data_IF_070360134572
#
_entry.id   IF_070360134572
#
_cell.length_a   1.000
_cell.length_b   1.000
_cell.length_c   1.000
_cell.angle_alpha   90.00
_cell.angle_beta   90.00
_cell.angle_gamma   90.00
#
_symmetry.space_group_name_H-M   'P 1'
#
loop_
_entity.id
_entity.type
_entity.pdbx_description
1 polymer ?
#
# COMPACT_ATOMS: atom_id res chain seq x y z
N UNK A 1 -11.10 9.99 -6.21
CA UNK A 1 -12.41 10.88 -5.24
C UNK A 1 -11.37 11.61 -3.82
N UNK A 2 -10.41 11.75 -2.90
CA UNK A 2 -9.99 12.42 -2.37
C UNK A 2 -9.25 13.37 -2.86
N UNK A 3 -8.68 13.70 -3.98
CA UNK A 3 -8.25 14.92 -4.73
C UNK A 3 -9.65 15.61 -5.18
N UNK A 4 -10.96 15.37 -4.98
CA UNK A 4 -12.08 16.02 -5.26
C UNK A 4 -11.81 16.83 -4.21
N UNK A 5 -12.04 16.17 -3.18
CA UNK A 5 -12.14 17.37 -1.35
C UNK A 5 -11.52 18.00 -1.56
N UNK A 6 -10.46 17.67 -1.82
CA UNK A 6 -9.05 19.14 -1.81
C UNK A 6 -9.02 19.75 -2.67
N UNK A 7 -9.25 21.18 -2.37
CA UNK A 7 -8.82 22.35 -3.61
C UNK A 7 -8.18 22.05 -5.27
N UNK A 8 -9.20 21.93 -6.15
CA UNK A 8 -8.33 21.61 -7.89
C UNK A 8 -6.75 21.74 -7.75
N UNK A 9 -6.34 20.46 -7.42
CA UNK A 9 -4.71 20.63 -7.53
C UNK A 9 -4.10 21.23 -9.15
N UNK A 10 -5.67 21.37 -9.86
CA UNK A 10 -5.03 21.63 -11.49
C UNK A 10 -4.16 20.50 -11.84
N UNK A 11 -4.36 19.56 -11.75
CA UNK A 11 -3.41 18.05 -11.94
C UNK A 11 -3.55 18.04 -13.06
N UNK A 12 -2.76 17.18 -14.16
CA UNK A 12 -2.30 16.93 -15.53
C UNK A 12 -2.98 15.52 -15.23
N UNK A 13 -3.41 15.37 -16.90
CA UNK A 13 -3.97 13.44 -16.82
C UNK A 13 -2.78 12.87 -16.78
N UNK A 14 -1.50 12.93 -16.91
CA UNK A 14 -0.29 12.04 -16.42
C UNK A 14 0.02 11.99 -15.16
N UNK A 15 0.02 13.00 -14.34
CA UNK A 15 -0.20 12.89 -12.56
C UNK A 15 -1.29 12.17 -12.23
N UNK A 16 -2.17 12.39 -12.80
CA UNK A 16 -3.74 11.46 -12.19
C UNK A 16 -3.56 10.24 -12.84
N UNK A 17 -3.64 9.68 -14.12
CA UNK A 17 -3.20 8.64 -14.26
C UNK A 17 -1.90 7.80 -13.73
N UNK A 18 -0.61 8.68 -13.17
CA UNK A 18 0.64 7.45 -12.08
C UNK A 18 0.05 7.63 -10.87
N UNK A 19 -1.01 8.51 -10.37
CA UNK A 19 -1.35 7.90 -9.29
C UNK A 19 -2.06 7.25 -9.08
N UNK A 20 -3.75 6.82 -9.86
CA UNK A 20 -4.38 5.99 -10.09
C UNK A 20 -3.79 4.52 -10.40
N UNK A 21 -2.89 4.46 -11.12
CA UNK A 21 -2.34 3.21 -11.85
C UNK A 21 -0.55 2.75 -11.07
N UNK A 22 -0.42 3.37 -9.97
CA UNK A 22 0.85 3.06 -9.43
C UNK A 22 0.41 1.90 -8.46
N UNK A 23 -0.73 1.44 -8.13
CA UNK A 23 -0.79 0.13 -7.32
C UNK A 23 -0.48 -0.56 -8.46
N UNK A 24 -0.31 -2.27 -7.79
CA UNK A 24 0.06 -3.43 -8.73
C UNK A 24 -0.89 -4.05 -8.75
N UNK A 25 -2.11 -3.41 -8.24
CA UNK A 25 -3.77 -4.09 -8.22
C UNK A 25 -4.19 -3.69 -9.40
N UNK A 26 -3.61 -3.12 -10.36
CA UNK A 26 -4.32 -2.72 -11.82
C UNK A 26 -2.85 -3.45 -12.82
N UNK A 27 -3.92 -3.92 -13.73
CA UNK A 27 -3.07 -4.38 -14.58
C UNK A 27 -2.12 -3.80 -15.72
N UNK A 28 -3.06 -2.86 -16.24
CA UNK A 28 -2.53 -1.86 -16.82
C UNK A 28 -1.68 -0.75 -16.16
N UNK A 29 -0.42 -0.78 -16.39
CA UNK A 29 0.71 0.57 -16.11
C UNK A 29 0.29 1.77 -16.28
N UNK A 30 0.89 2.98 -15.33
CA UNK A 30 0.95 4.38 -15.73
C UNK A 30 1.67 4.22 -16.79
N UNK A 31 0.99 5.25 -18.20
CA UNK A 31 1.09 5.35 -19.17
C UNK A 31 2.44 6.14 -19.75
N UNK A 32 2.94 7.01 -18.56
CA UNK A 32 4.64 7.67 -18.28
C UNK A 32 5.75 6.94 -17.45
N UNK A 33 6.73 6.82 -17.89
CA UNK A 33 7.91 6.72 -17.46
C UNK A 33 8.05 7.04 -15.78
N UNK A 34 7.69 8.62 -15.57
CA UNK A 34 7.54 8.64 -14.17
C UNK A 34 6.42 8.18 -12.92
N UNK A 35 5.42 7.71 -13.70
CA UNK A 35 4.38 6.99 -13.28
C UNK A 35 4.59 5.41 -13.14
N UNK A 36 5.42 5.08 -13.71
CA UNK A 36 5.48 3.90 -14.08
C UNK A 36 7.26 3.17 -12.88
N UNK A 37 8.01 4.49 -13.02
CA UNK A 37 9.31 4.63 -11.91
C UNK A 37 8.56 4.84 -10.23
N UNK A 38 7.37 5.57 -10.26
CA UNK A 38 6.44 5.48 -9.26
C UNK A 38 6.22 4.35 -8.82
N UNK A 39 5.63 3.21 -9.75
CA UNK A 39 5.10 1.76 -9.30
C UNK A 39 6.08 1.15 -8.86
N UNK A 40 7.42 1.14 -9.74
CA UNK A 40 8.33 0.40 -8.72
C UNK A 40 8.75 0.91 -7.75
N UNK A 41 8.94 2.26 -7.03
CA UNK A 41 10.02 2.82 -6.23
C UNK A 41 8.58 2.21 -5.35
N UNK A 42 7.27 2.13 -5.29
CA UNK A 42 6.47 2.49 -4.25
C UNK A 42 7.03 0.91 -3.76
N UNK A 43 6.63 -0.28 -5.05
CA UNK A 43 6.98 -1.94 -4.53
C UNK A 43 8.35 -2.21 -3.88
N UNK A 44 9.28 -1.70 -4.23
CA UNK A 44 10.50 -1.93 -3.99
C UNK A 44 10.51 -1.55 -2.54
N UNK A 45 10.38 0.01 -2.07
CA UNK A 45 10.35 0.42 -0.59
C UNK A 45 9.57 -0.53 -0.11
N UNK A 46 8.81 -0.52 -0.22
CA UNK A 46 7.22 -1.05 0.65
C UNK A 46 8.25 -2.69 0.92
N UNK A 47 8.25 -3.51 0.42
CA UNK A 47 9.05 -5.12 0.33
C UNK A 47 9.89 -5.17 1.07
N UNK A 48 11.10 -4.04 0.90
CA UNK A 48 12.54 -3.78 1.72
C UNK A 48 12.05 -3.49 3.16
N UNK A 49 11.54 -3.01 3.33
CA UNK A 49 10.79 -1.69 4.65
C UNK A 49 10.23 -2.92 5.54
N UNK A 50 9.35 -3.27 4.95
CA UNK A 50 8.29 -4.51 5.88
C UNK A 50 9.15 -5.64 6.19
N UNK A 51 9.86 -5.97 5.04
CA UNK A 51 10.48 -7.31 5.57
C UNK A 51 11.58 -7.32 6.52
N UNK A 52 12.61 -5.85 6.51
CA UNK A 52 13.37 -5.45 7.69
C UNK A 52 12.32 -5.28 9.12
N UNK A 53 11.14 -4.46 8.97
CA UNK A 53 10.38 -4.34 9.68
C UNK A 53 9.71 -5.34 10.44
N UNK A 54 9.28 -6.43 9.51
CA UNK A 54 9.06 -7.74 10.51
C UNK A 54 10.23 -8.46 10.74
N UNK A 55 11.67 -8.55 10.63
CA UNK A 55 12.85 -8.97 10.93
C UNK A 55 12.62 -8.50 12.53
N UNK A 56 12.73 -7.48 12.77
CA UNK A 56 12.77 -6.15 13.84
C UNK A 56 12.05 -6.73 14.57
N UNK A 57 10.89 -6.61 14.38
CA UNK A 57 9.36 -7.05 15.31
C UNK A 57 9.76 -8.55 15.87
N UNK A 58 10.56 -9.06 15.25
CA UNK A 58 10.76 -10.76 15.71
C UNK A 58 9.31 -11.36 15.01
N UNK A 59 8.67 -11.14 13.82
CA UNK A 59 7.49 -11.96 13.79
C UNK A 59 8.49 -12.52 12.01
N UNK A 60 8.87 -12.22 11.72
CA UNK A 60 9.76 -13.10 10.44
C UNK A 60 11.40 -13.29 11.36
N UNK A 61 12.10 -14.39 10.75
CA UNK A 61 13.14 -14.90 10.73
C UNK A 61 14.18 -14.78 9.74
N UNK A 62 15.00 -14.02 9.68
CA UNK A 62 15.88 -13.79 8.24
C UNK A 62 16.37 -15.66 7.88
N UNK A 63 16.61 -16.57 8.66
CA UNK A 63 16.55 -17.68 7.91
C UNK A 63 15.18 -18.51 7.29
N UNK A 64 14.20 -17.36 7.30
CA UNK A 64 13.21 -18.43 6.68
C UNK A 64 12.92 -17.63 4.98
N UNK A 65 13.41 -17.00 4.96
CA UNK A 65 13.69 -15.91 3.43
C UNK A 65 13.79 -17.13 2.65
N UNK A 66 13.51 -17.28 1.78
CA UNK A 66 13.95 -18.10 0.77
C UNK A 66 14.90 -18.01 0.05
N UNK A 67 16.04 -18.94 0.29
CA UNK A 67 17.59 -18.66 -0.50
C UNK A 67 17.34 -18.40 -2.31
N UNK A 68 16.55 -18.83 -2.74
CA UNK A 68 15.91 -18.10 -3.94
C UNK A 68 15.66 -17.09 -4.08
N UNK A 69 15.31 -15.85 -3.22
CA UNK A 69 15.56 -14.76 -3.15
C UNK A 69 17.02 -14.05 -2.49
N UNK A 70 17.70 -14.83 -1.45
CA UNK A 70 18.30 -14.04 -1.12
C UNK A 70 19.78 -14.28 -2.04
N UNK A 71 19.83 -15.49 -2.49
CA UNK A 71 20.83 -15.54 -3.45
C UNK A 71 21.14 -14.05 -4.71
N UNK A 72 19.93 -13.54 -4.69
CA UNK A 72 19.84 -12.98 -6.15
C UNK A 72 19.85 -11.42 -5.68
N UNK A 73 19.05 -11.27 -4.47
CA UNK A 73 19.24 -9.75 -3.77
C UNK A 73 19.74 -9.37 -3.02
N UNK A 74 20.75 -10.82 -2.26
CA UNK A 74 21.60 -10.36 -1.02
C UNK A 74 20.62 -10.52 0.36
N UNK A 75 21.61 -9.91 1.14
CA UNK A 75 20.93 -9.84 2.48
C UNK A 75 19.94 -8.70 2.52
N UNK A 76 18.87 -8.75 3.49
CA UNK A 76 17.42 -7.71 3.73
C UNK A 76 18.12 -6.64 3.40
N UNK A 77 17.38 -5.42 2.97
CA UNK A 77 17.83 -4.46 3.52
C UNK A 77 18.45 -3.54 2.53
N UNK A 78 19.02 -2.75 2.06
CA UNK A 78 19.64 -1.66 1.49
C UNK A 78 19.91 -2.72 0.70
N UNK A 79 20.58 -3.53 0.31
CA UNK A 79 20.99 -4.43 -0.55
C UNK A 79 20.05 -4.54 -1.55
N UNK A 80 18.81 -5.07 -1.17
CA UNK A 80 17.65 -5.08 -2.20
C UNK A 80 16.89 -4.47 -2.79
N UNK A 81 17.22 -2.80 -2.29
CA UNK A 81 17.22 -1.97 -2.71
C UNK A 81 18.02 -1.31 -4.48
N UNK A 82 19.01 -1.80 -3.67
CA UNK A 82 19.94 -1.45 -5.43
C UNK A 82 20.03 -2.62 -6.02
N UNK A 83 19.54 -4.04 -5.70
CA UNK A 83 19.89 -5.24 -6.63
C UNK A 83 18.50 -4.63 -7.24
N UNK A 84 17.17 -4.94 -6.99
CA UNK A 84 15.97 -4.32 -7.41
C UNK A 84 15.83 -3.18 -8.25
N UNK A 85 16.92 -1.95 -8.01
CA UNK A 85 16.95 -0.64 -9.00
C UNK A 85 17.73 -0.90 -10.16
N UNK A 86 18.84 -1.62 -10.12
CA UNK A 86 19.96 -2.68 -11.08
C UNK A 86 18.86 -3.23 -11.56
N UNK A 87 18.53 -4.14 -11.62
CA UNK A 87 17.26 -4.61 -12.79
C UNK A 87 16.45 -3.97 -13.50
N UNK A 88 15.95 -2.84 -12.98
CA UNK A 88 15.26 -1.84 -13.89
C UNK A 88 16.41 -0.63 -14.81
N UNK A 89 17.45 -0.83 -13.93
CA UNK A 89 18.86 0.01 -15.10
C UNK A 89 19.33 -0.89 -16.24
N UNK A 90 19.42 -2.14 -15.80
CA UNK A 90 19.99 -3.79 -17.17
C UNK A 90 18.89 -3.53 -17.91
N UNK A 91 17.43 -3.37 -17.65
CA UNK A 91 16.50 -4.32 -18.64
C UNK A 91 15.95 -3.17 -19.13
N UNK A 92 15.98 -1.72 -18.72
CA UNK A 92 15.78 -0.22 -19.57
C UNK A 92 16.53 0.07 -20.48
N UNK A 93 15.88 0.65 -21.81
CA UNK A 93 16.78 1.72 -22.88
C UNK A 93 16.07 2.64 -23.04
N UNK A 94 16.39 3.54 -24.12
CA UNK A 94 16.33 4.65 -23.96
C UNK A 94 14.56 4.74 -24.73
N UNK A 95 13.22 5.07 -23.92
CA UNK A 95 12.22 5.53 -24.15
C UNK A 95 11.52 4.39 -23.74
N UNK A 96 12.52 3.06 -23.35
CA UNK A 96 11.42 1.84 -22.58
C UNK A 96 11.44 1.56 -21.15
N UNK A 97 10.61 1.90 -20.14
CA UNK A 97 11.37 2.11 -19.05
C UNK A 97 11.03 0.36 -18.23
N UNK A 98 11.67 -0.34 -18.09
CA UNK A 98 11.51 -1.93 -17.66
C UNK A 98 11.70 -2.73 -16.49
N UNK A 99 11.63 -3.03 -15.88
CA UNK A 99 12.26 -4.22 -15.01
C UNK A 99 13.03 -5.52 -15.03
N UNK A 100 14.54 -6.16 -15.12
CA UNK A 100 14.42 -7.53 -15.59
C UNK A 100 13.49 -8.59 -15.22
N UNK A 101 13.26 -9.32 -16.02
CA UNK A 101 12.24 -9.84 -16.31
C UNK A 101 12.49 -11.22 -14.31
N UNK A 102 13.74 -12.12 -14.46
CA UNK A 102 14.63 -12.49 -13.53
C UNK A 102 14.28 -11.69 -12.22
N UNK A 103 14.58 -10.58 -12.13
CA UNK A 103 13.99 -9.79 -11.29
C UNK A 103 12.90 -9.28 -10.51
N UNK A 104 12.03 -8.98 -11.75
CA UNK A 104 11.04 -8.80 -11.47
C UNK A 104 10.00 -9.91 -10.97
N UNK A 105 10.29 -11.49 -11.22
CA UNK A 105 9.73 -12.31 -10.65
C UNK A 105 10.31 -13.25 -9.09
N UNK A 106 11.50 -12.12 -9.01
CA UNK A 106 11.66 -12.33 -7.43
C UNK A 106 11.41 -11.21 -6.53
N UNK A 107 11.02 -10.33 -7.44
CA UNK A 107 10.10 -9.27 -6.44
C UNK A 107 8.90 -9.95 -6.32
N UNK A 108 7.95 -10.72 -7.18
CA UNK A 108 6.54 -11.40 -6.83
C UNK A 108 6.89 -12.24 -5.95
N UNK A 109 7.70 -13.32 -6.12
CA UNK A 109 7.88 -14.70 -5.49
C UNK A 109 8.08 -13.65 -3.81
N UNK A 110 9.16 -12.79 -3.30
CA UNK A 110 9.26 -12.44 -2.25
C UNK A 110 7.76 -11.86 -1.60
N UNK A 111 6.93 -10.98 -2.42
CA UNK A 111 5.34 -10.41 -2.37
C UNK A 111 5.16 -11.59 -1.75
N UNK A 112 5.05 -12.95 -2.39
CA UNK A 112 3.69 -14.22 -1.86
C UNK A 112 4.35 -14.52 -0.80
N UNK A 113 5.55 -14.59 -0.54
CA UNK A 113 6.15 -15.14 0.08
C UNK A 113 5.64 -14.11 1.62
N UNK A 114 6.13 -12.83 1.83
CA UNK A 114 5.26 -11.88 2.96
C UNK A 114 3.97 -12.12 2.78
N UNK A 115 2.92 -12.35 2.24
CA UNK A 115 1.62 -12.57 2.50
C UNK A 115 1.74 -13.60 3.11
N UNK A 116 2.26 -14.85 2.67
CA UNK A 116 1.80 -15.89 3.38
C UNK A 116 2.55 -15.84 4.68
N UNK A 117 3.49 -15.35 4.85
CA UNK A 117 4.29 -15.74 6.69
C UNK A 117 4.53 -14.33 7.18
N UNK A 118 3.65 -13.15 6.95
CA UNK A 118 3.84 -11.73 7.49
C UNK A 118 2.38 -11.62 7.89
N UNK A 119 2.06 -10.49 6.65
CA UNK A 119 0.58 -10.22 6.12
C UNK A 119 -0.78 -11.20 6.40
N UNK A 120 -0.90 -12.60 6.28
CA UNK A 120 -1.61 -13.11 6.47
C UNK A 120 -1.67 -14.47 7.40
N UNK A 121 -0.66 -14.19 8.25
CA UNK A 121 -0.45 -15.31 9.67
C UNK A 121 -1.99 -15.08 10.63
N UNK A 122 -1.80 -16.52 10.86
CA UNK A 122 -3.28 -16.44 11.85
C UNK A 122 -3.08 -15.86 12.74
N UNK A 123 -1.45 -15.53 13.59
CA UNK A 123 -1.39 -14.72 14.78
C UNK A 123 -2.50 -13.57 14.67
N UNK A 124 -2.34 -12.68 13.50
CA UNK A 124 -2.81 -11.27 13.52
C UNK A 124 -4.23 -11.63 13.18
N UNK A 125 -4.76 -12.92 12.89
CA UNK A 125 -6.12 -12.82 12.24
C UNK A 125 -7.20 -12.25 13.32
N UNK A 126 -7.19 -12.43 14.66
CA UNK A 126 -7.61 -11.80 15.90
C UNK A 126 -7.40 -10.21 15.79
N UNK A 127 -6.06 -9.79 15.72
CA UNK A 127 -6.17 -7.98 15.85
C UNK A 127 -6.94 -7.35 14.22
N UNK A 128 -6.74 -8.10 13.26
CA UNK A 128 -7.30 -7.96 12.05
C UNK A 128 -8.91 -8.29 12.29
N UNK A 129 -9.36 -8.87 12.84
CA UNK A 129 -11.00 -9.14 13.15
C UNK A 129 -11.30 -7.94 13.92
N UNK A 130 -10.84 -7.68 15.25
CA UNK A 130 -10.86 -6.29 15.83
C UNK A 130 -10.47 -4.73 15.37
N UNK A 131 -9.81 -4.67 14.49
CA UNK A 131 -9.81 -3.18 13.48
C UNK A 131 -11.05 -3.70 12.78
N UNK A 132 -11.33 -4.49 11.97
CA UNK A 132 -12.34 -4.74 11.18
C UNK A 132 -13.58 -4.05 11.77
N UNK A 133 -13.81 -4.86 12.94
CA UNK A 133 -15.02 -4.63 14.17
C UNK A 133 -14.76 -2.77 14.31
N UNK A 134 -13.50 -2.61 14.90
CA UNK A 134 -13.78 -1.07 15.02
C UNK A 134 -14.19 -0.28 13.57
N UNK A 135 -14.02 -0.24 12.32
CA UNK A 135 -14.34 0.24 11.46
C UNK A 135 -15.69 0.19 10.59
N UNK A 136 -16.24 -1.21 10.74
CA UNK A 136 -17.26 -1.36 10.51
C UNK A 136 -18.49 -0.50 11.63
N UNK A 137 -18.08 -0.23 12.99
CA UNK A 137 -18.99 0.03 13.68
C UNK A 137 -18.64 1.73 13.62
N UNK A 138 -17.53 2.31 13.13
CA UNK A 138 -17.49 3.85 13.08
C UNK A 138 -18.16 4.09 11.49
N UNK A 139 -18.18 3.32 10.69
CA UNK A 139 -18.92 3.62 9.50
C UNK A 139 -19.98 3.65 9.81
N UNK A 140 -20.72 2.55 10.35
CA UNK A 140 -22.40 2.34 10.87
C UNK A 140 -22.31 3.88 11.67
N UNK A 141 -21.86 3.96 12.68
CA UNK A 141 -22.15 4.75 13.43
C UNK A 141 -22.54 6.62 12.80
N UNK A 142 -21.41 6.87 11.35
CA UNK A 142 -21.53 7.68 10.77
C UNK A 142 -22.55 8.01 10.02
N UNK A 143 -22.76 6.84 9.30
CA UNK A 143 -23.85 6.79 8.49
C UNK A 143 -25.45 6.74 9.13
N UNK A 144 -25.80 6.39 10.11
CA UNK A 144 -26.74 6.90 10.58
C UNK A 144 -26.58 8.06 11.42
N UNK A 145 -25.73 8.23 12.15
CA UNK A 145 -25.74 9.92 12.53
C UNK A 145 -25.04 10.86 11.71
N UNK A 146 -25.27 11.28 10.24
CA UNK A 146 -24.22 11.95 9.70
C UNK A 146 -24.27 12.98 10.17
N UNK A 147 -24.75 14.03 11.29
CA UNK A 147 -24.39 15.59 12.14
C UNK A 147 -23.46 14.86 13.09
N UNK A 148 -22.67 13.84 12.90
CA UNK A 148 -21.46 13.91 13.66
C UNK A 148 -20.37 13.82 12.80
N UNK A 149 -20.45 14.04 11.43
CA UNK A 149 -19.37 14.34 10.70
C UNK A 149 -18.96 15.48 10.76
N UNK A 150 -17.87 16.13 10.12
CA UNK A 150 -17.33 17.38 9.75
C UNK A 150 -17.97 17.66 8.65
N UNK A 151 -18.27 19.04 8.96
CA UNK A 151 -19.18 19.49 7.79
C UNK A 151 -18.67 19.49 6.27
N UNK A 152 -17.17 19.16 6.29
CA UNK A 152 -16.30 18.92 4.98
C UNK A 152 -16.65 17.77 4.55
N UNK A 153 -17.10 16.94 5.28
CA UNK A 153 -18.00 15.74 4.42
C UNK A 153 -19.18 15.56 4.29
N UNK A 154 -20.13 16.14 4.68
CA UNK A 154 -21.19 16.34 4.06
C UNK A 154 -21.52 16.63 3.22
N UNK A 155 -20.82 16.33 1.71
CA UNK A 155 -21.46 16.46 0.55
C UNK A 155 -22.63 15.94 0.43
N UNK A 156 -22.66 16.10 -1.11
CA UNK A 156 -23.85 15.69 -1.81
C UNK A 156 -24.19 14.04 -1.97
N UNK A 157 -23.40 13.31 -1.68
CA UNK A 157 -23.03 11.97 -1.76
C UNK A 157 -23.98 11.09 -0.67
N UNK A 158 -24.08 9.89 -0.73
CA UNK A 158 -24.85 8.89 -0.43
C UNK A 158 -24.01 9.28 1.37
N UNK A 159 -25.34 9.31 2.61
CA UNK A 159 -24.75 9.35 3.87
C UNK A 159 -23.41 8.24 4.20
N UNK A 160 -23.77 6.56 3.80
CA UNK A 160 -22.43 5.41 3.58
C UNK A 160 -21.59 6.33 3.11
N UNK A 161 -21.26 6.74 1.50
CA UNK A 161 -20.06 7.39 0.83
C UNK A 161 -19.16 8.51 2.23
N UNK A 162 -20.06 9.59 2.80
CA UNK A 162 -19.48 10.29 3.42
C UNK A 162 -18.83 9.74 4.81
N UNK A 163 -19.99 8.74 5.61
CA UNK A 163 -19.11 7.82 6.89
C UNK A 163 -17.47 7.07 6.19
N UNK A 164 -18.07 6.72 4.85
CA UNK A 164 -16.51 6.17 4.15
C UNK A 164 -15.62 6.97 4.40
N UNK A 165 -15.84 7.78 3.40
CA UNK A 165 -14.43 8.83 3.12
C UNK A 165 -14.11 9.78 4.64
N UNK A 166 -14.78 10.06 5.69
CA UNK A 166 -14.51 10.32 7.00
C UNK A 166 -13.48 9.13 7.42
N UNK A 167 -14.15 8.06 7.36
CA UNK A 167 -13.20 7.01 8.41
C UNK A 167 -11.96 6.60 8.21
N UNK A 168 -12.23 6.66 6.52
CA UNK A 168 -10.92 5.85 5.85
C UNK A 168 -9.96 7.31 6.06
N UNK A 169 -10.20 8.53 6.12
CA UNK A 169 -9.07 9.49 6.35
C UNK A 169 -8.70 9.16 8.17
N UNK A 170 -8.93 8.68 8.97
CA UNK A 170 -9.12 8.71 10.35
C UNK A 170 -7.25 7.93 10.00
N UNK A 171 -6.58 8.81 11.51
CA UNK A 171 -5.48 7.49 11.82
C UNK A 171 -5.89 6.66 12.62
N UNK A 172 -5.09 5.65 12.92
CA UNK A 172 -5.91 4.72 13.88
C UNK A 172 -5.67 4.54 15.29
N UNK A 173 -5.14 5.61 15.85
CA UNK A 173 -5.42 6.37 17.50
C UNK A 173 -6.44 6.77 17.09
N UNK A 174 -6.65 7.83 16.04
CA UNK A 174 -8.06 8.67 16.22
C UNK A 174 -9.45 7.61 16.10
N UNK A 175 -9.10 6.68 15.13
CA UNK A 175 -10.45 5.52 15.34
C UNK A 175 -10.65 4.81 16.56
N UNK A 176 -9.60 4.50 17.15
CA UNK A 176 -10.00 4.01 18.45
C UNK A 176 -10.41 4.93 19.06
N UNK A 177 -9.63 6.20 19.28
CA UNK A 177 -10.65 7.26 20.20
C UNK A 177 -12.08 7.12 19.96
N UNK A 178 -12.28 7.64 18.30
CA UNK A 178 -14.09 7.86 18.35
C UNK A 178 -14.94 6.51 18.96
N UNK A 179 -14.09 5.11 18.51
CA UNK A 179 -14.71 3.79 18.86
C UNK A 179 -14.71 3.83 20.14
N UNK A 180 -14.25 4.42 21.27
CA UNK A 180 -14.68 4.03 22.76
C UNK A 180 -15.23 5.34 23.05
N UNK A 181 -16.09 6.07 22.38
CA UNK A 181 -17.14 6.99 22.62
C UNK A 181 -18.65 6.21 21.98
N UNK A 182 -18.55 5.03 21.40
CA UNK A 182 -19.74 4.28 21.33
C UNK A 182 -20.13 3.29 22.04
#
# INVERSE_FOLDING_TARGET
KMLSIIEPLNLTKETINGIEKHPWKYEEPPFTNEGLICRYADRIAYLSHDVEDAIRAGVLNESEIPKSITSELGSPGKTWINSLISGIFKASSEGNLRMDDEILNIMNNLREFMFEKVYLRDETKKERAEAKKVVEKLVSNFTNNPNLLPEQYRTAQSELENAVDYVAGMTDRFALKEFSKL
#
